data_IF_946176714449
#
_entry.id   IF_946176714449
#
_cell.length_a   1.000
_cell.length_b   1.000
_cell.length_c   1.000
_cell.angle_alpha   90.00
_cell.angle_beta   90.00
_cell.angle_gamma   90.00
#
_symmetry.space_group_name_H-M   'P 1'
#
loop_
_entity.id
_entity.type
_entity.pdbx_description
1 polymer ?
#
# COMPACT_ATOMS: atom_id res chain seq x y z
N UNK A 1 -53.04 -14.76 -9.03
CA UNK A 1 -52.34 -15.24 -10.52
C UNK A 1 -52.11 -13.60 -11.25
N UNK A 2 -50.89 -13.33 -10.89
CA UNK A 2 -50.28 -12.10 -11.88
C UNK A 2 -48.84 -12.10 -11.84
N UNK A 3 -48.61 -12.82 -13.33
CA UNK A 3 -47.43 -12.69 -13.23
C UNK A 3 -46.75 -11.64 -13.59
N UNK A 4 -45.49 -10.92 -12.30
CA UNK A 4 -44.64 -9.77 -12.47
C UNK A 4 -43.30 -10.25 -13.90
N UNK A 5 -42.93 -9.40 -14.67
CA UNK A 5 -42.24 -10.17 -15.87
C UNK A 5 -40.65 -9.27 -15.29
N UNK A 6 -39.74 -10.08 -14.76
CA UNK A 6 -38.59 -9.04 -14.80
C UNK A 6 -38.26 -8.66 -16.25
N UNK A 7 -37.64 -7.33 -15.72
CA UNK A 7 -37.03 -6.45 -16.80
C UNK A 7 -35.55 -7.02 -16.86
N UNK A 8 -35.01 -7.54 -17.38
CA UNK A 8 -33.28 -7.30 -17.62
C UNK A 8 -32.88 -6.15 -17.91
N UNK A 9 -31.69 -5.52 -17.75
CA UNK A 9 -31.14 -4.49 -17.46
C UNK A 9 -30.00 -5.22 -18.62
N UNK A 10 -29.73 -5.07 -20.12
CA UNK A 10 -28.76 -5.12 -20.78
C UNK A 10 -27.53 -4.24 -20.62
N UNK A 11 -26.41 -4.68 -19.86
CA UNK A 11 -25.14 -3.82 -20.35
C UNK A 11 -24.69 -3.68 -21.96
N UNK A 12 -24.86 -2.46 -22.49
CA UNK A 12 -24.30 -2.70 -23.80
C UNK A 12 -22.65 -2.14 -23.27
N UNK A 13 -21.92 -3.30 -23.64
CA UNK A 13 -20.62 -3.72 -23.95
C UNK A 13 -20.11 -3.32 -25.15
N UNK A 14 -19.19 -2.22 -25.36
CA UNK A 14 -18.83 -1.17 -26.56
C UNK A 14 -17.87 -2.56 -27.47
N UNK A 15 -17.84 -3.45 -27.76
CA UNK A 15 -16.92 -3.85 -28.54
C UNK A 15 -16.44 -3.16 -29.60
N UNK A 16 -15.48 -2.91 -29.54
CA UNK A 16 -14.83 -2.33 -30.53
C UNK A 16 -14.26 -3.93 -31.65
N UNK A 17 -14.96 -4.55 -32.69
CA UNK A 17 -14.52 -4.90 -34.06
C UNK A 17 -13.54 -4.40 -34.70
N UNK A 18 -12.31 -4.55 -34.79
CA UNK A 18 -11.01 -4.36 -35.46
C UNK A 18 -10.54 -5.66 -36.68
N UNK A 19 -11.15 -4.90 -37.75
CA UNK A 19 -10.84 -6.24 -38.83
C UNK A 19 -9.19 -6.22 -39.14
N UNK A 20 -8.84 -7.82 -39.58
CA UNK A 20 -7.10 -6.91 -40.19
C UNK A 20 -6.96 -6.85 -41.34
N UNK A 21 -6.80 -5.50 -41.37
CA UNK A 21 -6.18 -5.54 -42.74
C UNK A 21 -5.40 -4.18 -43.40
N UNK A 22 -4.21 -4.38 -43.99
CA UNK A 22 -3.27 -3.60 -44.41
C UNK A 22 -2.23 -2.38 -43.63
N UNK A 23 -1.18 -2.70 -43.37
CA UNK A 23 0.01 -1.82 -43.96
C UNK A 23 -0.52 -0.68 -44.66
N UNK A 24 -0.60 1.13 -43.80
CA UNK A 24 -0.68 2.03 -44.92
C UNK A 24 0.67 2.04 -44.20
N UNK A 25 1.72 2.61 -45.02
CA UNK A 25 2.91 3.61 -44.49
C UNK A 25 2.49 4.98 -45.34
N UNK A 26 1.82 5.79 -44.25
CA UNK A 26 1.70 7.11 -44.40
C UNK A 26 2.88 8.17 -44.33
N UNK A 27 3.51 7.68 -45.11
CA UNK A 27 4.60 9.13 -45.62
C UNK A 27 4.12 10.47 -45.58
N UNK A 28 4.42 11.35 -44.93
CA UNK A 28 3.55 12.54 -44.75
C UNK A 28 4.75 13.41 -44.48
N UNK A 29 5.79 14.04 -45.21
CA UNK A 29 6.58 14.96 -45.09
C UNK A 29 5.98 16.12 -43.91
N UNK A 30 6.61 16.07 -42.61
CA UNK A 30 6.49 16.81 -41.34
C UNK A 30 6.95 16.18 -40.16
N UNK A 31 7.93 16.91 -39.43
CA UNK A 31 8.86 15.83 -38.52
C UNK A 31 7.81 15.89 -36.83
N UNK A 32 6.88 14.92 -37.23
CA UNK A 32 6.26 14.54 -35.80
C UNK A 32 6.29 12.76 -35.85
N UNK A 33 8.00 12.93 -34.95
CA UNK A 33 7.65 12.36 -33.33
C UNK A 33 9.10 12.37 -33.13
N UNK A 34 9.09 13.99 -32.52
CA UNK A 34 10.34 14.06 -31.45
C UNK A 34 10.06 15.33 -31.14
N UNK A 35 8.43 15.77 -31.09
CA UNK A 35 8.48 16.70 -30.50
C UNK A 35 7.58 17.34 -29.13
N UNK A 36 7.92 16.79 -28.24
CA UNK A 36 7.60 16.82 -26.91
C UNK A 36 8.65 17.32 -25.50
N UNK A 37 9.71 16.63 -26.26
CA UNK A 37 11.08 16.65 -25.28
C UNK A 37 11.82 17.79 -25.82
N UNK A 38 11.71 18.92 -27.35
CA UNK A 38 12.69 19.47 -27.25
C UNK A 38 11.77 20.75 -27.89
N UNK A 39 10.45 21.29 -27.81
CA UNK A 39 10.13 22.44 -27.90
C UNK A 39 9.78 23.14 -26.48
N UNK A 40 9.63 22.37 -25.65
CA UNK A 40 9.59 23.31 -24.73
C UNK A 40 10.90 23.52 -23.75
N UNK A 41 12.08 23.63 -24.38
CA UNK A 41 13.36 24.48 -24.30
C UNK A 41 13.13 25.71 -25.12
N UNK A 42 13.24 25.71 -25.72
CA UNK A 42 13.04 26.77 -26.56
C UNK A 42 12.41 27.93 -26.48
N UNK A 43 11.08 27.64 -25.86
CA UNK A 43 9.96 28.91 -25.85
C UNK A 43 10.00 29.46 -24.45
N UNK A 44 10.89 29.36 -23.52
CA UNK A 44 11.31 29.88 -22.13
C UNK A 44 9.36 30.22 -21.32
N UNK A 45 8.96 28.74 -20.98
CA UNK A 45 7.77 28.26 -19.93
C UNK A 45 8.46 27.32 -19.06
N UNK A 46 9.17 27.49 -18.02
CA UNK A 46 9.46 26.42 -17.00
C UNK A 46 9.21 27.21 -15.89
N UNK A 47 7.75 27.63 -15.38
CA UNK A 47 7.08 28.61 -14.34
C UNK A 47 6.23 27.39 -13.98
N UNK A 48 5.87 26.21 -14.29
CA UNK A 48 4.98 25.46 -14.09
C UNK A 48 4.95 23.50 -13.49
N UNK A 49 4.01 23.51 -12.92
CA UNK A 49 4.40 21.93 -12.29
C UNK A 49 4.67 20.71 -12.67
N UNK A 50 5.25 20.84 -14.06
CA UNK A 50 5.98 19.73 -15.10
C UNK A 50 7.26 19.99 -15.10
N UNK A 51 7.94 21.06 -14.48
CA UNK A 51 9.57 21.30 -14.88
C UNK A 51 10.72 20.33 -14.18
N UNK A 52 10.44 19.57 -12.77
CA UNK A 52 10.40 18.37 -12.18
C UNK A 52 10.99 17.40 -12.71
N UNK A 53 9.41 17.36 -13.47
CA UNK A 53 9.68 15.72 -14.16
C UNK A 53 10.43 15.23 -15.88
N UNK A 54 10.64 16.77 -16.12
CA UNK A 54 11.43 16.58 -16.95
C UNK A 54 13.33 16.71 -16.87
N UNK A 55 13.56 16.85 -15.48
CA UNK A 55 14.99 17.15 -15.21
C UNK A 55 15.72 15.65 -15.40
N UNK A 56 15.05 14.90 -14.32
CA UNK A 56 15.67 13.35 -14.00
C UNK A 56 15.63 12.76 -15.36
N UNK A 57 14.71 13.15 -16.03
CA UNK A 57 14.43 12.27 -17.75
C UNK A 57 15.82 12.67 -19.08
N UNK A 58 16.42 13.61 -18.93
CA UNK A 58 17.37 14.16 -20.02
C UNK A 58 18.59 13.75 -20.00
N UNK A 59 18.95 12.90 -18.64
CA UNK A 59 19.89 12.36 -18.97
C UNK A 59 20.43 10.74 -19.20
N UNK A 60 19.32 9.99 -18.93
CA UNK A 60 19.09 8.62 -19.13
C UNK A 60 19.60 8.35 -21.06
N UNK A 61 20.16 7.24 -21.36
CA UNK A 61 20.84 6.98 -22.80
C UNK A 61 19.70 5.64 -22.65
N UNK A 62 18.41 5.63 -22.06
CA UNK A 62 17.82 4.03 -21.84
C UNK A 62 15.96 4.79 -21.22
N UNK A 63 15.34 3.47 -21.62
CA UNK A 63 14.01 4.35 -21.22
C UNK A 63 13.32 2.76 -20.58
N UNK A 64 12.83 2.81 -20.16
CA UNK A 64 12.42 1.80 -19.74
C UNK A 64 11.06 1.17 -20.21
N UNK A 65 10.58 0.00 -21.20
CA UNK A 65 9.73 -0.31 -21.85
C UNK A 65 8.78 -2.07 -21.54
N UNK A 66 7.81 -2.17 -22.34
CA UNK A 66 7.34 -3.57 -22.21
C UNK A 66 7.80 -4.24 -23.75
N UNK A 67 8.00 -5.10 -23.74
CA UNK A 67 8.30 -5.74 -25.21
C UNK A 67 7.47 -6.78 -25.21
N UNK A 68 6.50 -6.96 -26.33
CA UNK A 68 5.74 -7.89 -26.88
C UNK A 68 6.20 -8.98 -27.56
N UNK A 69 6.20 -10.12 -27.24
CA UNK A 69 7.27 -11.51 -27.96
C UNK A 69 6.21 -12.37 -29.04
N UNK A 70 6.05 -12.73 -29.82
CA UNK A 70 4.82 -14.10 -30.41
C UNK A 70 4.84 -14.84 -29.97
N UNK A 71 5.75 -15.62 -28.15
CA UNK A 71 5.92 -16.62 -27.75
C UNK A 71 5.75 -16.68 -26.51
N UNK A 72 5.23 -16.90 -25.62
CA UNK A 72 5.75 -17.06 -23.90
C UNK A 72 6.72 -17.33 -23.56
N UNK A 73 7.64 -18.49 -24.65
CA UNK A 73 9.17 -19.14 -24.44
C UNK A 73 9.90 -17.80 -24.75
N UNK A 74 10.64 -16.99 -23.88
CA UNK A 74 11.17 -15.69 -24.63
C UNK A 74 12.99 -15.81 -24.77
N UNK A 75 13.36 -17.21 -23.79
CA UNK A 75 14.74 -17.84 -23.57
C UNK A 75 15.30 -17.05 -24.58
N UNK A 76 14.68 -17.84 -25.81
CA UNK A 76 15.27 -17.80 -26.94
C UNK A 76 16.05 -16.11 -27.80
N UNK A 77 15.63 -15.32 -27.16
CA UNK A 77 15.90 -14.04 -27.64
C UNK A 77 16.51 -13.45 -26.42
N UNK A 78 17.08 -13.78 -25.22
CA UNK A 78 17.99 -13.37 -24.51
C UNK A 78 19.40 -12.71 -25.22
N UNK A 79 19.74 -13.76 -25.23
CA UNK A 79 21.08 -13.58 -25.72
C UNK A 79 21.25 -11.92 -26.80
N UNK A 80 20.01 -12.31 -27.75
CA UNK A 80 20.37 -11.71 -28.60
C UNK A 80 20.06 -9.65 -28.03
N UNK A 81 19.12 -9.75 -27.39
CA UNK A 81 18.32 -8.32 -26.44
C UNK A 81 19.71 -8.09 -25.75
N UNK A 82 20.22 -8.66 -25.21
CA UNK A 82 21.60 -8.90 -24.10
C UNK A 82 23.06 -8.36 -24.87
N UNK A 83 22.92 -8.40 -26.53
CA UNK A 83 24.19 -7.99 -26.76
C UNK A 83 23.64 -7.12 -28.01
N UNK A 84 22.66 -6.19 -28.01
CA UNK A 84 22.55 -4.82 -28.24
C UNK A 84 21.96 -4.10 -27.49
N UNK A 85 22.44 -4.48 -26.02
CA UNK A 85 22.09 -3.62 -24.88
C UNK A 85 21.22 -4.08 -24.00
N UNK A 86 19.84 -4.56 -24.55
CA UNK A 86 18.82 -4.41 -23.87
C UNK A 86 18.34 -5.78 -22.56
N UNK A 87 18.10 -4.85 -21.73
CA UNK A 87 18.28 -5.93 -20.52
C UNK A 87 17.25 -6.33 -20.06
N UNK A 88 16.47 -7.21 -19.77
CA UNK A 88 14.97 -7.51 -19.79
C UNK A 88 15.23 -7.70 -18.01
N UNK A 89 14.23 -7.02 -17.45
CA UNK A 89 13.94 -7.12 -16.13
C UNK A 89 13.45 -8.43 -15.40
N UNK A 90 14.08 -8.76 -14.11
CA UNK A 90 14.39 -9.79 -13.38
C UNK A 90 14.10 -10.00 -11.96
N UNK A 91 13.67 -10.22 -11.33
CA UNK A 91 13.41 -10.54 -9.64
C UNK A 91 13.91 -12.35 -9.24
N UNK A 92 14.80 -12.21 -8.49
CA UNK A 92 15.10 -13.54 -7.85
C UNK A 92 16.36 -14.18 -9.23
N UNK A 93 16.49 -13.51 -10.24
CA UNK A 93 16.85 -14.05 -11.59
C UNK A 93 15.75 -14.20 -12.59
N UNK A 94 14.91 -14.47 -11.84
CA UNK A 94 13.44 -14.93 -13.21
C UNK A 94 13.28 -13.92 -13.49
N UNK A 95 12.75 -13.84 -15.41
CA UNK A 95 12.00 -12.83 -16.08
C UNK A 95 11.06 -12.48 -15.33
N UNK A 96 10.67 -11.30 -14.98
CA UNK A 96 9.31 -10.36 -14.84
C UNK A 96 8.66 -10.17 -16.43
N UNK A 97 7.57 -11.48 -16.32
CA UNK A 97 6.78 -11.72 -17.80
C UNK A 97 5.41 -11.72 -17.48
N UNK A 98 4.32 -10.93 -18.17
CA UNK A 98 3.31 -11.65 -17.75
C UNK A 98 2.77 -12.27 -19.58
N UNK A 99 2.78 -13.73 -19.20
CA UNK A 99 2.84 -14.53 -20.47
C UNK A 99 3.76 -14.06 -21.44
N UNK A 100 3.19 -13.24 -22.76
CA UNK A 100 4.31 -13.04 -23.33
C UNK A 100 5.01 -11.54 -23.93
N UNK A 101 4.30 -10.78 -22.65
CA UNK A 101 5.00 -9.52 -22.55
C UNK A 101 6.28 -9.29 -21.02
N UNK A 102 7.31 -9.01 -21.10
CA UNK A 102 8.19 -9.06 -20.31
C UNK A 102 8.46 -7.22 -20.43
N UNK A 103 9.12 -6.65 -19.28
CA UNK A 103 9.37 -5.82 -18.46
C UNK A 103 10.62 -5.40 -19.23
N UNK A 104 11.40 -4.29 -19.79
CA UNK A 104 13.14 -4.21 -20.59
C UNK A 104 13.27 -2.53 -19.70
N UNK A 105 14.60 -2.78 -19.71
CA UNK A 105 15.32 -1.48 -20.05
C UNK A 105 16.05 -1.44 -21.30
N UNK A 106 15.69 -0.30 -22.37
CA UNK A 106 16.03 -0.18 -23.49
C UNK A 106 16.77 0.97 -23.92
N UNK A 107 18.32 0.33 -24.57
CA UNK A 107 18.97 1.59 -25.00
C UNK A 107 18.25 2.36 -26.25
N UNK A 108 18.46 3.48 -25.95
CA UNK A 108 17.78 4.74 -27.28
C UNK A 108 19.00 3.95 -28.76
N UNK A 109 19.82 3.51 -28.75
CA UNK A 109 20.83 3.04 -29.66
C UNK A 109 20.35 1.52 -30.46
N UNK A 110 19.29 1.04 -29.31
CA UNK A 110 18.87 -0.19 -29.76
C UNK A 110 17.76 0.02 -30.40
N UNK A 111 16.89 0.72 -30.86
CA UNK A 111 15.28 0.99 -31.25
C UNK A 111 15.15 0.14 -32.63
N UNK A 112 16.26 0.99 -33.79
CA UNK A 112 16.31 0.33 -34.96
C UNK A 112 16.75 -1.04 -35.20
N UNK A 113 17.03 -1.46 -34.44
CA UNK A 113 17.93 -2.57 -33.96
C UNK A 113 16.37 -3.64 -33.40
N UNK A 114 16.10 -3.24 -33.02
CA UNK A 114 14.69 -4.16 -32.30
C UNK A 114 13.82 -4.34 -32.81
N UNK A 115 13.88 -3.70 -33.71
CA UNK A 115 12.56 -3.30 -34.52
C UNK A 115 12.89 -4.81 -35.50
N UNK A 116 14.22 -5.09 -35.84
CA UNK A 116 14.55 -5.97 -36.88
C UNK A 116 14.72 -7.59 -36.61
N UNK A 117 14.35 -7.64 -34.80
CA UNK A 117 14.52 -8.44 -34.25
C UNK A 117 12.97 -9.97 -34.68
N UNK A 118 13.47 -10.64 -35.19
CA UNK A 118 12.33 -11.86 -35.49
C UNK A 118 11.78 -12.32 -34.21
N UNK A 119 10.44 -12.45 -34.19
CA UNK A 119 9.45 -13.00 -33.12
C UNK A 119 9.34 -11.17 -31.71
N UNK A 120 9.90 -10.36 -32.06
CA UNK A 120 8.89 -9.62 -31.51
C UNK A 120 7.61 -8.71 -32.23
N UNK A 121 6.81 -8.59 -31.48
CA UNK A 121 5.63 -8.01 -31.83
C UNK A 121 5.48 -6.30 -32.07
N UNK A 122 5.91 -6.21 -30.98
CA UNK A 122 5.84 -4.90 -30.14
C UNK A 122 6.86 -4.33 -29.21
N UNK A 123 6.98 -3.00 -29.18
CA UNK A 123 8.06 -2.56 -28.30
C UNK A 123 7.61 -1.11 -27.87
N UNK A 124 7.03 -0.83 -26.61
CA UNK A 124 6.10 -0.07 -25.80
C UNK A 124 6.62 1.00 -24.66
N UNK A 125 7.47 2.00 -24.89
CA UNK A 125 7.76 2.89 -23.78
C UNK A 125 6.59 2.69 -22.89
N UNK A 126 7.39 2.40 -21.08
CA UNK A 126 6.66 2.12 -19.98
C UNK A 126 6.18 3.48 -19.56
N UNK A 127 5.12 3.51 -19.70
CA UNK A 127 4.32 5.23 -18.94
C UNK A 127 4.92 4.83 -17.41
N UNK A 128 5.11 6.75 -17.01
CA UNK A 128 5.09 6.28 -15.71
C UNK A 128 3.71 7.20 -15.51
N UNK A 129 2.94 6.38 -14.23
CA UNK A 129 1.56 6.98 -14.08
C UNK A 129 2.05 8.12 -13.20
N UNK A 130 1.03 9.34 -13.37
CA UNK A 130 1.06 10.32 -12.30
C UNK A 130 0.21 9.89 -11.41
N UNK A 131 0.92 10.12 -10.16
CA UNK A 131 0.11 10.18 -8.85
C UNK A 131 -0.75 11.40 -8.68
N UNK A 132 -1.71 10.55 -8.70
CA UNK A 132 -2.75 11.33 -8.20
C UNK A 132 -3.35 11.56 -6.67
N UNK A 133 -3.42 12.46 -5.77
CA UNK A 133 -3.75 12.38 -4.48
C UNK A 133 -5.12 12.15 -4.29
N UNK A 134 -5.31 11.00 -3.37
CA UNK A 134 -6.46 10.79 -2.60
C UNK A 134 -7.45 11.81 -3.04
N UNK A 135 -9.27 11.61 -2.85
CA UNK A 135 -9.97 12.86 -2.45
C UNK A 135 -10.18 12.69 -0.97
N UNK A 136 -10.55 13.57 -0.26
CA UNK A 136 -10.61 13.59 1.09
C UNK A 136 -12.57 13.08 1.05
N UNK A 137 -12.61 12.66 2.42
CA UNK A 137 -13.81 11.97 2.86
C UNK A 137 -14.72 11.16 2.23
N UNK A 138 -13.73 10.11 1.23
CA UNK A 138 -14.65 9.18 0.28
C UNK A 138 -14.73 8.14 1.26
N UNK A 139 -14.58 7.65 2.61
CA UNK A 139 -15.42 6.18 3.18
C UNK A 139 -16.93 7.22 3.29
N UNK A 140 -17.16 8.17 4.11
CA UNK A 140 -18.74 8.82 4.00
C UNK A 140 -19.02 8.65 2.96
N UNK A 141 -18.82 8.93 1.59
CA UNK A 141 -19.48 9.48 0.39
C UNK A 141 -19.65 8.02 -0.29
N UNK A 142 -18.64 7.07 -0.23
CA UNK A 142 -19.15 5.43 -0.31
C UNK A 142 -19.60 4.72 0.40
N UNK A 143 -20.42 5.16 1.55
CA UNK A 143 -21.42 4.48 2.68
C UNK A 143 -20.56 3.28 3.48
N UNK A 144 -18.50 3.47 3.41
CA UNK A 144 -18.42 2.67 4.05
C UNK A 144 -19.00 2.65 5.34
N UNK A 145 -19.39 3.61 6.32
CA UNK A 145 -19.76 3.25 7.71
C UNK A 145 -20.44 2.53 7.60
N UNK A 146 -21.66 2.41 6.93
CA UNK A 146 -22.54 1.65 6.53
C UNK A 146 -22.48 -0.02 6.66
N UNK A 147 -21.64 -0.09 5.41
CA UNK A 147 -20.47 -1.44 5.38
C UNK A 147 -20.13 -2.10 6.31
N UNK A 148 -19.58 -1.12 7.25
CA UNK A 148 -18.63 -2.22 8.59
C UNK A 148 -19.47 -2.51 9.63
N UNK A 149 -20.96 -1.11 9.89
CA UNK A 149 -22.05 -1.53 10.75
C UNK A 149 -22.87 -2.82 10.63
N UNK A 150 -23.07 -2.64 8.77
CA UNK A 150 -24.01 -4.05 8.82
C UNK A 150 -23.75 -5.30 7.96
N UNK A 151 -22.08 -5.27 7.42
CA UNK A 151 -21.83 -6.01 6.78
C UNK A 151 -21.03 -7.49 7.35
N UNK A 152 -21.25 -7.32 9.16
CA UNK A 152 -20.68 -8.60 9.97
C UNK A 152 -22.27 -9.31 10.08
N UNK A 153 -23.45 -8.52 10.00
CA UNK A 153 -24.99 -9.07 10.14
C UNK A 153 -24.92 -9.93 8.74
N UNK A 154 -24.85 -9.27 7.73
CA UNK A 154 -24.88 -9.76 6.47
C UNK A 154 -23.49 -10.85 5.92
N UNK A 155 -22.50 -11.24 6.62
CA UNK A 155 -21.74 -12.10 6.47
C UNK A 155 -20.72 -11.60 5.44
N UNK A 156 -21.03 -10.00 5.40
CA UNK A 156 -19.83 -9.42 4.49
C UNK A 156 -18.57 -8.47 5.36
N UNK A 157 -17.39 -9.39 5.47
CA UNK A 157 -16.42 -9.46 6.43
C UNK A 157 -15.08 -9.40 5.31
N UNK A 158 -15.16 -9.67 3.95
CA UNK A 158 -13.92 -9.69 3.28
C UNK A 158 -13.01 -10.73 3.50
N UNK A 159 -13.59 -12.11 4.85
CA UNK A 159 -12.84 -12.83 4.87
C UNK A 159 -12.40 -14.11 3.87
N UNK A 160 -11.26 -14.37 3.07
CA UNK A 160 -10.35 -15.02 2.44
C UNK A 160 -10.40 -14.33 1.12
N UNK A 161 -11.05 -13.06 0.99
CA UNK A 161 -10.14 -11.74 0.02
C UNK A 161 -9.09 -11.31 0.65
N UNK A 162 -8.19 -11.83 -0.59
CA UNK A 162 -6.54 -11.27 -0.51
C UNK A 162 -6.97 -9.96 -1.97
N UNK A 163 -6.36 -8.72 -1.20
CA UNK A 163 -6.29 -7.53 -1.82
C UNK A 163 -4.84 -7.34 -1.91
N UNK A 164 -4.43 -7.18 -3.23
CA UNK A 164 -3.17 -6.75 -3.90
C UNK A 164 -2.93 -5.40 -4.14
N UNK A 165 -2.53 -4.27 -3.48
CA UNK A 165 -2.22 -3.00 -3.33
C UNK A 165 -0.22 -2.63 -4.17
N UNK A 166 -0.78 -1.77 -5.14
CA UNK A 166 0.65 -1.55 -5.80
C UNK A 166 0.87 0.05 -5.55
N UNK A 167 1.38 0.06 -4.20
CA UNK A 167 1.27 1.83 -3.73
C UNK A 167 3.22 2.32 -3.31
N UNK A 168 2.88 3.39 -2.91
CA UNK A 168 4.12 3.63 -2.11
C UNK A 168 3.83 2.58 -0.81
N UNK A 169 5.05 2.10 -0.08
CA UNK A 169 4.76 1.20 1.18
C UNK A 169 3.91 1.89 2.23
N UNK A 170 3.30 0.80 3.04
CA UNK A 170 2.54 1.21 4.05
C UNK A 170 3.57 0.94 5.34
N UNK A 171 3.03 1.85 6.46
CA UNK A 171 4.21 0.69 7.82
C UNK A 171 4.03 0.49 8.30
N UNK A 172 3.78 -1.24 7.99
CA UNK A 172 3.82 -2.53 8.32
C UNK A 172 3.88 -2.77 10.03
N UNK A 173 4.12 -1.59 10.67
CA UNK A 173 4.17 -2.32 11.74
C UNK A 173 3.27 -0.99 12.57
N UNK A 174 2.52 -0.48 11.79
CA UNK A 174 1.16 0.52 12.31
C UNK A 174 -0.16 -0.48 12.89
N UNK A 175 -0.54 -0.26 14.58
CA UNK A 175 -1.13 -0.87 15.19
C UNK A 175 -2.60 -0.85 14.69
N UNK A 176 -3.19 -0.74 13.48
CA UNK A 176 -4.26 -0.82 12.73
C UNK A 176 -3.94 -2.34 11.73
N UNK A 177 -3.01 -2.37 11.06
CA UNK A 177 -2.84 -3.65 10.64
C UNK A 177 -2.41 -5.35 11.22
N UNK A 178 -3.18 -4.79 12.87
CA UNK A 178 -3.31 -6.20 13.58
C UNK A 178 -4.32 -6.46 14.10
N UNK A 179 -4.93 -7.45 13.90
CA UNK A 179 -6.27 -7.96 14.63
C UNK A 179 -6.06 -8.57 16.25
N UNK A 180 -7.41 -7.47 16.98
CA UNK A 180 -7.80 -7.93 18.22
C UNK A 180 -8.33 -9.15 18.28
N UNK A 181 -7.48 -10.04 18.14
CA UNK A 181 -7.83 -11.73 18.24
C UNK A 181 -6.73 -12.19 19.58
N UNK A 182 -5.99 -11.41 20.56
CA UNK A 182 -5.53 -11.88 21.72
C UNK A 182 -6.11 -12.12 22.69
N UNK A 183 -5.45 -11.93 23.53
CA UNK A 183 -6.26 -12.55 25.54
C UNK A 183 -6.78 -10.99 25.56
N UNK A 184 -7.51 -11.07 26.67
CA UNK A 184 -8.03 -9.74 27.46
C UNK A 184 -7.49 -9.93 28.73
N UNK A 185 -6.84 -8.82 29.12
CA UNK A 185 -6.07 -8.38 30.28
C UNK A 185 -7.01 -7.20 31.09
N UNK A 186 -6.71 -7.28 32.62
CA UNK A 186 -7.18 -6.29 33.37
C UNK A 186 -6.01 -5.26 32.94
N UNK A 187 -6.48 -3.92 34.08
CA UNK A 187 -5.48 -2.94 34.42
C UNK A 187 -5.32 -2.56 35.54
N UNK A 188 -4.90 -1.67 35.91
CA UNK A 188 -4.60 -1.95 37.37
C UNK A 188 -4.54 -0.14 37.58
N UNK A 189 -5.21 0.30 37.85
CA UNK A 189 -5.74 2.38 38.74
C UNK A 189 -4.50 2.28 39.50
N UNK A 190 -3.06 2.99 39.22
CA UNK A 190 -2.25 2.93 39.59
C UNK A 190 -1.96 4.53 40.59
N UNK A 191 -2.98 5.09 40.40
CA UNK A 191 -3.64 6.99 41.20
C UNK A 191 -4.57 6.59 41.28
N UNK A 192 -5.66 5.41 41.39
CA UNK A 192 -6.61 5.68 42.22
C UNK A 192 -8.02 6.55 41.77
N UNK A 193 -7.65 6.97 40.87
CA UNK A 193 -9.12 8.41 40.05
C UNK A 193 -10.44 6.94 39.31
N UNK A 194 -10.30 5.62 39.68
CA UNK A 194 -11.30 4.67 38.96
C UNK A 194 -11.58 4.89 37.41
N UNK A 195 -10.64 5.33 35.94
CA UNK A 195 -10.50 5.09 34.91
C UNK A 195 -9.04 5.21 34.60
N UNK A 196 -8.76 4.44 33.33
CA UNK A 196 -6.88 4.45 32.94
C UNK A 196 -7.15 5.78 32.17
N UNK A 197 -5.59 6.09 32.84
CA UNK A 197 -4.71 6.87 32.37
C UNK A 197 -3.71 6.74 31.93
N UNK A 198 -2.52 7.22 31.07
CA UNK A 198 -0.88 7.19 30.70
C UNK A 198 -0.16 6.94 32.24
N UNK A 199 0.04 6.07 32.36
CA UNK A 199 0.84 6.18 33.35
C UNK A 199 0.52 4.71 34.36
N UNK A 200 -0.91 4.14 34.45
CA UNK A 200 -1.41 2.80 34.41
C UNK A 200 -0.68 1.90 34.71
N UNK A 201 -1.10 0.42 34.56
CA UNK A 201 -0.55 -0.88 33.92
C UNK A 201 -1.64 -1.71 33.26
N UNK A 202 -1.50 -2.42 32.62
CA UNK A 202 -1.95 -3.73 31.77
C UNK A 202 -1.51 -4.80 32.95
N UNK A 203 -2.16 -5.58 33.70
CA UNK A 203 -1.81 -6.47 34.43
C UNK A 203 -1.85 -7.93 33.62
N UNK A 204 -0.69 -8.40 32.97
CA UNK A 204 -0.28 -9.05 32.04
C UNK A 204 -0.57 -10.69 32.66
N UNK A 205 0.16 -10.79 34.10
CA UNK A 205 0.48 -11.96 34.58
C UNK A 205 -0.99 -12.69 35.92
N UNK A 206 -1.98 -11.28 35.83
CA UNK A 206 -2.74 -11.27 36.34
C UNK A 206 -2.41 -11.22 37.79
N UNK A 207 -1.62 -10.88 38.84
CA UNK A 207 -1.32 -11.40 39.70
C UNK A 207 -1.93 -9.79 40.99
N UNK A 208 -2.81 -9.09 40.03
CA UNK A 208 -3.02 -8.07 41.03
C UNK A 208 -2.11 -6.05 40.95
N UNK A 209 -1.26 -6.70 40.77
CA UNK A 209 -0.11 -5.53 40.84
C UNK A 209 0.87 -5.30 39.74
N UNK A 210 1.07 -4.03 39.57
CA UNK A 210 1.40 -3.65 38.57
C UNK A 210 3.25 -4.09 39.01
N UNK A 211 3.43 -5.04 37.99
CA UNK A 211 4.64 -5.38 37.86
C UNK A 211 5.81 -4.06 36.96
N UNK A 212 7.24 -4.29 37.13
CA UNK A 212 7.95 -4.35 36.00
C UNK A 212 7.77 -4.77 34.49
N UNK A 213 7.66 -4.02 33.41
CA UNK A 213 6.99 -4.63 32.19
C UNK A 213 5.56 -4.50 32.03
N UNK A 214 5.17 -3.93 32.98
CA UNK A 214 3.33 -3.97 33.13
C UNK A 214 3.46 -2.21 32.97
N UNK A 215 4.21 -1.70 33.03
CA UNK A 215 3.70 0.09 32.33
C UNK A 215 2.98 0.35 31.09
N UNK A 216 1.66 0.68 31.10
CA UNK A 216 1.35 1.09 30.10
C UNK A 216 2.05 2.47 29.59
N UNK A 217 1.90 2.53 28.23
CA UNK A 217 2.11 3.45 27.74
C UNK A 217 1.39 3.60 26.61
N UNK A 218 0.79 5.05 26.00
CA UNK A 218 0.01 5.13 24.82
C UNK A 218 1.21 5.38 23.28
N UNK A 219 0.42 5.11 22.36
CA UNK A 219 0.86 5.32 20.99
C UNK A 219 -0.09 6.27 20.29
N UNK A 220 -0.12 7.44 20.20
CA UNK A 220 -0.91 8.47 20.13
C UNK A 220 -1.33 7.93 17.96
N UNK A 221 -2.60 7.88 18.00
CA UNK A 221 -3.16 8.26 16.32
C UNK A 221 -3.07 9.64 16.01
N UNK A 222 -1.93 10.64 15.91
CA UNK A 222 -1.45 11.68 15.68
C UNK A 222 -2.07 11.56 13.89
N UNK A 223 -3.20 12.99 13.46
CA UNK A 223 -3.33 13.22 12.54
C UNK A 223 -2.69 14.58 11.82
N UNK A 224 -2.05 14.69 10.63
CA UNK A 224 -1.41 15.59 10.24
C UNK A 224 -2.29 16.00 9.19
N UNK A 225 -2.49 17.60 9.72
CA UNK A 225 -3.56 18.65 8.28
C UNK A 225 -2.35 19.50 8.10
N UNK A 226 -2.49 19.59 6.53
CA UNK A 226 -2.23 20.65 5.74
C UNK A 226 -3.45 21.77 5.36
N UNK A 227 -3.11 22.44 5.53
CA UNK A 227 -4.11 23.43 5.36
C UNK A 227 -3.22 24.69 4.21
N UNK A 228 -3.99 25.70 4.11
CA UNK A 228 -3.48 26.77 2.81
C UNK A 228 -2.35 27.53 3.50
N UNK A 229 -2.61 27.29 4.82
CA UNK A 229 -1.54 28.54 5.74
C UNK A 229 -1.18 28.18 6.86
N UNK A 230 -0.85 26.73 7.46
CA UNK A 230 -0.25 25.97 8.59
C UNK A 230 -0.36 24.33 8.27
N UNK A 231 0.80 23.69 9.07
CA UNK A 231 0.77 22.68 9.21
C UNK A 231 0.42 22.02 10.75
N UNK A 232 -0.85 21.29 11.14
CA UNK A 232 -0.67 21.03 12.91
C UNK A 232 -1.18 19.51 12.78
N UNK A 233 -0.82 19.87 14.15
CA UNK A 233 -1.09 17.58 14.29
C UNK A 233 -2.46 18.06 15.55
N UNK A 234 -3.03 16.96 15.21
CA UNK A 234 -4.29 16.34 16.24
C UNK A 234 -3.76 15.26 16.65
N UNK A 235 -4.00 15.26 18.28
CA UNK A 235 -4.28 13.86 19.14
C UNK A 235 -2.44 13.70 19.31
N UNK A 236 -1.80 14.33 19.48
CA UNK A 236 -0.51 14.61 19.64
C UNK A 236 -0.20 15.03 21.16
N UNK A 237 -1.35 14.41 22.11
CA UNK A 237 -1.03 14.84 23.13
C UNK A 237 -0.66 14.14 24.14
N UNK A 238 -0.36 12.94 23.97
CA UNK A 238 0.16 11.90 25.23
C UNK A 238 -1.29 11.87 26.47
N UNK A 239 -2.57 11.82 25.91
CA UNK A 239 -3.80 11.12 26.42
C UNK A 239 -4.27 10.42 25.67
N UNK A 240 -4.98 9.28 26.84
CA UNK A 240 -5.40 8.02 25.98
C UNK A 240 -6.69 8.10 25.36
N UNK A 241 -6.99 8.20 24.24
CA UNK A 241 -8.48 8.59 23.48
C UNK A 241 -8.91 7.14 23.02
N UNK A 242 -9.84 6.47 23.91
CA UNK A 242 -9.85 4.64 23.57
C UNK A 242 -10.58 4.79 22.18
N UNK A 243 -11.07 5.43 21.21
CA UNK A 243 -11.79 5.33 20.26
C UNK A 243 -10.66 5.46 18.93
N UNK A 244 -9.26 6.17 19.34
CA UNK A 244 -8.11 6.38 18.34
C UNK A 244 -6.83 6.11 18.80
N UNK A 245 -6.38 5.60 19.84
CA UNK A 245 -5.51 5.43 20.22
C UNK A 245 -4.98 4.10 20.40
N UNK A 246 -3.83 3.47 20.36
CA UNK A 246 -2.90 2.28 21.19
C UNK A 246 -2.38 2.63 22.37
N UNK A 247 -2.67 1.52 22.95
CA UNK A 247 -1.61 1.23 24.55
C UNK A 247 -0.57 0.13 24.00
N UNK A 248 0.73 0.23 24.68
CA UNK A 248 1.58 -0.47 24.30
C UNK A 248 2.45 -0.96 25.60
N UNK A 249 2.75 -1.55 26.08
CA UNK A 249 4.09 -1.91 26.75
C UNK A 249 5.47 -1.83 26.78
N UNK A 250 5.59 -1.02 27.38
CA UNK A 250 7.41 -0.52 27.42
C UNK A 250 8.13 -1.79 28.31
N UNK A 251 8.23 -2.82 27.57
CA UNK A 251 8.57 -3.94 28.00
C UNK A 251 10.49 -3.63 28.73
N UNK A 252 11.36 -2.89 28.07
CA UNK A 252 12.80 -2.45 28.52
C UNK A 252 12.68 -1.23 29.28
N UNK A 253 11.86 -0.17 29.22
CA UNK A 253 11.77 0.64 29.81
C UNK A 253 12.32 2.33 29.07
N UNK A 254 12.29 1.82 27.81
CA UNK A 254 13.52 2.87 26.79
C UNK A 254 12.54 4.31 26.49
N UNK A 255 11.10 4.32 26.50
CA UNK A 255 10.13 5.14 26.43
C UNK A 255 9.63 5.37 24.86
N UNK A 256 10.00 4.25 24.64
CA UNK A 256 9.56 4.15 23.14
C UNK A 256 8.70 2.50 22.87
N UNK A 257 8.25 2.31 22.11
CA UNK A 257 7.62 1.11 21.32
C UNK A 257 8.58 0.05 20.67
N UNK A 258 9.65 -0.31 21.15
CA UNK A 258 10.11 -1.43 19.92
C UNK A 258 9.56 -2.27 19.02
N UNK A 259 9.77 -2.27 18.23
CA UNK A 259 9.04 -3.30 17.01
C UNK A 259 10.41 -3.84 15.57
N UNK A 260 10.05 -4.38 14.70
CA UNK A 260 11.04 -5.26 14.12
C UNK A 260 12.19 -6.28 14.39
N UNK A 261 12.69 -6.69 13.15
CA UNK A 261 13.90 -7.52 13.17
C UNK A 261 15.52 -6.89 14.26
N UNK A 262 15.16 -5.35 13.72
CA UNK A 262 16.25 -4.44 14.14
C UNK A 262 16.31 -5.00 15.89
N UNK A 263 15.06 -5.03 16.15
CA UNK A 263 14.78 -4.84 17.65
C UNK A 263 14.99 -6.31 18.74
N UNK A 264 15.05 -7.29 17.64
CA UNK A 264 14.98 -8.87 17.62
C UNK A 264 13.65 -9.86 17.49
N UNK A 265 12.60 -8.73 17.02
CA UNK A 265 11.22 -8.94 17.29
C UNK A 265 11.70 -9.85 15.22
N UNK A 266 10.55 -10.70 15.72
CA UNK A 266 10.06 -11.64 14.06
C UNK A 266 8.72 -11.81 14.10
N UNK A 267 8.47 -12.72 12.63
CA UNK A 267 7.02 -13.26 11.83
C UNK A 267 6.14 -13.71 13.00
N UNK A 268 7.20 -14.53 14.26
CA UNK A 268 6.50 -15.37 15.17
C UNK A 268 5.96 -14.78 16.29
N UNK A 269 6.15 -13.40 16.67
CA UNK A 269 5.85 -12.29 17.82
C UNK A 269 4.11 -11.67 17.28
N UNK A 270 3.57 -11.96 18.32
CA UNK A 270 2.66 -10.81 17.78
C UNK A 270 2.85 -9.23 17.92
N UNK A 271 2.43 -8.39 16.88
CA UNK A 271 2.52 -7.28 16.19
C UNK A 271 4.16 -7.28 15.58
N UNK A 272 4.81 -8.23 15.64
CA UNK A 272 6.24 -7.19 15.34
C UNK A 272 6.60 -7.03 16.11
N UNK A 273 6.47 -6.75 17.43
CA UNK A 273 7.28 -5.76 18.91
C UNK A 273 6.54 -6.04 19.79
N UNK A 274 6.62 -5.51 20.61
CA UNK A 274 6.26 -5.29 21.94
C UNK A 274 4.88 -4.96 22.29
N UNK A 275 3.92 -5.88 23.08
CA UNK A 275 2.20 -6.49 23.45
C UNK A 275 2.26 -4.51 23.27
N UNK A 276 0.47 -4.82 21.75
CA UNK A 276 0.06 -3.52 22.19
C UNK A 276 -1.85 -3.88 22.13
N UNK A 277 -2.19 -2.99 22.47
CA UNK A 277 -3.65 -3.62 22.90
C UNK A 277 -4.68 -1.65 22.70
N UNK A 278 -5.80 -2.44 22.33
CA UNK A 278 -7.05 -1.81 21.97
C UNK A 278 -7.80 -1.93 23.54
N UNK A 279 -8.59 -0.80 24.02
CA UNK A 279 -9.58 -0.99 25.13
C UNK A 279 -10.98 -1.92 24.69
N UNK A 280 -11.46 -2.59 25.57
CA UNK A 280 -12.91 -3.33 25.37
C UNK A 280 -13.97 -2.19 25.66
N UNK A 281 -14.13 -1.37 25.42
CA UNK A 281 -15.30 0.14 26.03
C UNK A 281 -17.00 -0.87 25.03
N UNK A 282 -17.18 -1.23 26.48
CA UNK A 282 -18.33 -2.42 26.60
C UNK A 282 -19.48 -1.54 26.77
N UNK A 283 -19.16 -0.17 27.19
CA UNK A 283 -20.76 0.79 27.36
C UNK A 283 -20.80 1.96 26.26
N UNK A 284 -19.66 2.21 25.54
CA UNK A 284 -18.91 3.22 24.77
C UNK A 284 -19.35 4.50 25.19
N UNK A 285 -18.79 4.68 26.44
CA UNK A 285 -18.42 6.40 27.00
C UNK A 285 -17.34 6.59 26.79
N UNK A 286 -16.71 6.32 26.09
CA UNK A 286 -15.25 6.32 25.30
C UNK A 286 -14.07 6.93 26.48
N UNK A 287 -14.80 5.99 27.99
CA UNK A 287 -13.62 5.85 28.74
C UNK A 287 -13.42 4.24 29.27
N UNK A 288 -12.52 3.72 29.82
CA UNK A 288 -11.72 2.28 29.88
C UNK A 288 -12.20 2.79 31.68
N UNK A 289 -13.36 2.43 31.83
CA UNK A 289 -13.14 1.91 33.72
C UNK A 289 -12.53 0.29 34.64
N UNK A 290 -13.44 0.36 35.24
CA UNK A 290 -12.54 -0.87 36.28
C UNK A 290 -13.09 -2.27 36.08
N UNK A 291 -14.13 -2.46 35.66
CA UNK A 291 -14.80 -3.69 35.06
C UNK A 291 -14.24 -3.67 33.36
N UNK A 292 -13.95 -2.53 32.56
CA UNK A 292 -13.28 -3.11 31.56
C UNK A 292 -11.75 -3.44 31.30
N UNK A 293 -11.29 -3.61 30.26
CA UNK A 293 -10.42 -4.77 29.71
C UNK A 293 -9.49 -4.36 28.69
N UNK A 294 -8.25 -4.42 28.69
CA UNK A 294 -7.82 -4.93 26.83
C UNK A 294 -7.82 -5.91 26.34
N UNK A 295 -8.05 -6.16 24.94
CA UNK A 295 -7.68 -7.08 24.26
C UNK A 295 -6.09 -6.87 23.75
N UNK A 296 -5.59 -7.47 23.78
CA UNK A 296 -3.91 -7.58 23.30
C UNK A 296 -4.33 -7.89 21.49
N UNK A 297 -3.44 -7.28 20.40
CA UNK A 297 -3.40 -7.11 19.26
C UNK A 297 -2.50 -8.12 18.95
N UNK A 298 -3.03 -9.06 17.98
CA UNK A 298 -2.20 -10.50 17.62
C UNK A 298 -1.59 -10.25 16.42
N UNK A 299 -3.12 -11.19 15.53
CA UNK A 299 -2.51 -11.57 13.92
C UNK A 299 -2.71 -10.47 13.27
N UNK A 300 -1.47 -11.01 11.94
CA UNK A 300 -2.10 -9.34 11.18
C UNK A 300 -2.87 -9.74 9.75
N UNK A 301 -3.28 -8.12 9.39
CA UNK A 301 -4.15 -8.35 8.67
C UNK A 301 -3.12 -8.22 7.17
N UNK A 302 -2.07 -8.18 6.79
CA UNK A 302 -1.03 -8.22 5.86
C UNK A 302 -0.86 -9.09 5.97
N UNK A 303 -0.97 -9.98 4.43
CA UNK A 303 -0.52 -11.53 4.30
C UNK A 303 1.20 -11.10 3.75
N UNK A 304 1.51 -9.65 3.18
CA UNK A 304 2.97 -9.84 2.90
C UNK A 304 3.35 -8.13 2.24
N UNK A 305 4.42 -7.89 2.57
CA UNK A 305 4.77 -6.21 1.76
C UNK A 305 5.94 -6.83 0.99
N UNK A 306 6.28 -5.96 0.26
CA UNK A 306 7.60 -6.36 -0.89
C UNK A 306 7.82 -4.88 -0.94
N UNK A 307 9.08 -4.25 -0.77
CA UNK A 307 9.37 -2.94 -0.88
C UNK A 307 11.00 -2.97 -0.99
N UNK A 308 11.36 -2.72 -2.66
CA UNK A 308 12.82 -2.44 -2.41
C UNK A 308 13.13 -4.35 -2.45
N UNK A 309 14.20 -4.56 -1.57
CA UNK A 309 14.82 -5.73 -1.28
C UNK A 309 13.71 -6.43 -0.42
N UNK A 310 13.62 -5.36 0.50
CA UNK A 310 12.66 -6.12 2.15
C UNK A 310 11.62 -6.79 1.65
N UNK A 311 11.31 -7.61 2.25
CA UNK A 311 10.13 -8.47 2.23
C UNK A 311 9.74 -9.03 3.68
N UNK A 312 8.32 -8.63 4.01
CA UNK A 312 7.65 -9.15 5.04
C UNK A 312 6.63 -10.13 4.91
N UNK A 313 6.51 -11.43 5.45
CA UNK A 313 5.13 -12.68 5.26
C UNK A 313 4.80 -12.83 6.17
N UNK A 314 3.35 -12.45 6.73
CA UNK A 314 2.66 -13.08 7.63
C UNK A 314 1.07 -13.57 6.87
N UNK A 315 1.70 -14.20 6.13
CA UNK A 315 -0.08 -15.41 5.39
C UNK A 315 -0.21 -16.68 5.06
N UNK A 316 0.21 -17.31 5.52
CA UNK A 316 0.44 -19.07 5.90
C UNK A 316 -0.47 -19.73 6.96
#
# INVERSE_FOLDING_TARGET
MTTTTLKAFAILILLGVVTPGTLVAQSNDSPVVGGRARLLVETGGLDGPLAPILDESVGSDSFGASIRFQTADVSRWEAGLDAIGVKLHRVDGELVCVGRVCGANVPFSALDLLASVPGIERVEAAWRPLLRRPLADTISEIGGHTAHDLGPALGLTGEGVLIADFDQPIDFFHPAFFNADGDFYDWIDRNGNGTFDVGDAIDLNANGVADEGESASVLDATEFWWDEFDFYEENNNGSYQVNRDWVYLDLNNNGRRDYGRSAGFSESDATYGEPLFIADDIDRDERVDADERFIALGSSKLSALVWGEDSYDRGS
#
